data_IF_006253140462
#
_entry.id   IF_006253140462
#
_cell.length_a   1.000
_cell.length_b   1.000
_cell.length_c   1.000
_cell.angle_alpha   90.00
_cell.angle_beta   90.00
_cell.angle_gamma   90.00
#
_symmetry.space_group_name_H-M   'P 1'
#
loop_
_entity.id
_entity.type
_entity.pdbx_description
1 polymer ?
#
# COMPACT_ATOMS: atom_id res chain seq x y z
N UNK A 1 -8.50 19.09 -20.97
CA UNK A 1 -8.59 18.05 -21.35
C UNK A 1 -9.54 17.28 -20.22
N UNK A 2 -10.31 16.02 -20.72
CA UNK A 2 -11.41 15.01 -20.17
C UNK A 2 -10.72 14.98 -18.57
N UNK A 3 -11.75 15.06 -17.21
CA UNK A 3 -11.36 13.93 -16.70
C UNK A 3 -11.49 12.91 -16.54
N UNK A 4 -11.22 11.98 -16.09
CA UNK A 4 -11.09 10.89 -15.62
C UNK A 4 -11.98 10.64 -14.68
N UNK A 5 -13.54 9.74 -14.90
CA UNK A 5 -14.48 9.39 -14.41
C UNK A 5 -14.51 8.40 -13.51
N UNK A 6 -14.87 8.22 -11.90
CA UNK A 6 -14.17 7.39 -10.97
C UNK A 6 -15.88 6.86 -10.31
N UNK A 7 -15.92 5.66 -10.27
CA UNK A 7 -16.55 5.08 -10.11
C UNK A 7 -16.29 4.69 -8.59
N UNK A 8 -16.86 4.70 -7.47
CA UNK A 8 -16.23 3.80 -6.03
C UNK A 8 -17.60 2.99 -6.23
N UNK A 9 -16.49 1.51 -5.05
CA UNK A 9 -17.25 -0.11 -5.27
C UNK A 9 -17.23 0.06 -3.67
N UNK A 10 -17.94 0.58 -2.66
CA UNK A 10 -17.83 0.52 -1.44
C UNK A 10 -18.16 2.06 -0.50
N UNK A 11 -18.78 1.78 0.45
CA UNK A 11 -19.02 2.75 1.33
C UNK A 11 -17.54 3.42 2.50
N UNK A 12 -16.72 2.01 2.33
CA UNK A 12 -15.25 1.89 3.26
C UNK A 12 -14.59 3.10 3.82
N UNK A 13 -14.20 3.25 4.90
CA UNK A 13 -13.57 4.45 5.30
C UNK A 13 -12.65 5.03 4.92
N UNK A 14 -11.92 4.06 4.64
CA UNK A 14 -10.88 4.66 3.20
C UNK A 14 -11.11 5.70 2.51
N UNK A 15 -12.25 4.88 1.35
CA UNK A 15 -12.96 5.86 0.60
C UNK A 15 -13.23 6.91 0.57
N UNK A 16 -13.34 7.50 1.92
CA UNK A 16 -13.41 8.69 1.76
C UNK A 16 -12.39 9.47 2.14
N UNK A 17 -10.80 9.02 2.21
CA UNK A 17 -9.88 10.06 2.00
C UNK A 17 -9.82 9.98 0.45
N UNK A 18 -9.70 8.86 -0.20
CA UNK A 18 -9.71 8.84 -1.49
C UNK A 18 -10.22 9.48 -2.87
N UNK A 19 -11.60 9.68 -1.77
CA UNK A 19 -12.51 10.87 -2.64
C UNK A 19 -12.12 12.27 -2.10
N UNK A 20 -11.17 12.58 -1.39
CA UNK A 20 -10.52 13.90 -1.84
C UNK A 20 -9.18 13.80 -2.04
N UNK A 21 -8.39 12.58 -1.70
CA UNK A 21 -7.79 12.79 -3.04
C UNK A 21 -8.15 12.49 -4.80
N UNK A 22 -9.05 11.90 -5.58
CA UNK A 22 -9.68 11.82 -6.42
C UNK A 22 -10.42 13.92 -6.83
N UNK A 23 -10.74 14.23 -6.51
CA UNK A 23 -11.42 15.46 -6.30
C UNK A 23 -9.90 16.62 -6.48
N UNK A 24 -8.70 16.33 -5.42
CA UNK A 24 -7.57 17.21 -5.88
C UNK A 24 -6.85 16.89 -6.57
N UNK A 25 -6.44 15.93 -7.50
CA UNK A 25 -5.89 15.78 -8.60
C UNK A 25 -5.60 16.15 -9.58
N UNK A 26 -6.80 16.98 -9.81
CA UNK A 26 -7.13 17.47 -11.23
C UNK A 26 -7.25 17.11 -12.22
N UNK A 27 -7.31 15.57 -12.72
CA UNK A 27 -7.39 15.48 -13.61
C UNK A 27 -8.21 13.96 -13.70
N UNK A 28 -9.08 13.88 -12.19
CA UNK A 28 -10.46 13.05 -12.15
C UNK A 28 -11.16 13.74 -11.36
N UNK A 29 -12.35 12.95 -11.31
CA UNK A 29 -13.46 13.35 -10.71
C UNK A 29 -14.82 12.25 -10.09
N UNK A 30 -14.61 12.00 -9.26
CA UNK A 30 -16.19 10.95 -8.83
C UNK A 30 -17.28 11.25 -9.48
N UNK A 31 -17.78 10.30 -10.28
CA UNK A 31 -19.21 10.22 -10.70
C UNK A 31 -19.96 9.16 -10.11
N UNK A 32 -19.37 8.39 -9.84
CA UNK A 32 -20.46 7.16 -9.16
C UNK A 32 -19.78 6.57 -8.09
N UNK A 33 -21.21 5.96 -7.03
CA UNK A 33 -20.45 5.54 -5.99
C UNK A 33 -21.23 4.27 -5.62
N UNK A 34 -21.12 2.96 -5.21
CA UNK A 34 -22.30 2.10 -5.15
C UNK A 34 -21.78 1.60 -3.58
N UNK A 35 -23.19 0.99 -3.03
CA UNK A 35 -22.73 -0.35 -1.82
C UNK A 35 -23.48 -1.16 -2.38
N UNK A 36 -24.26 -2.17 -1.34
CA UNK A 36 -24.78 -3.42 -1.72
C UNK A 36 -26.32 -2.82 -1.13
N UNK A 37 -26.70 -1.13 -0.71
CA UNK A 37 -27.51 -0.48 -0.30
C UNK A 37 -27.71 0.91 -0.90
N UNK A 38 -29.02 1.55 -1.66
CA UNK A 38 -28.84 2.62 -2.17
C UNK A 38 -28.32 3.67 -1.32
N UNK A 39 -29.34 3.31 -0.10
CA UNK A 39 -29.19 4.48 1.15
C UNK A 39 -27.79 5.51 1.74
N UNK A 40 -26.87 3.96 1.86
CA UNK A 40 -25.80 4.28 2.16
C UNK A 40 -24.58 4.84 1.08
N UNK A 41 -25.51 4.19 0.06
CA UNK A 41 -24.43 4.84 -0.92
C UNK A 41 -24.47 6.54 -1.37
N UNK A 42 -26.19 6.80 -1.05
CA UNK A 42 -26.69 8.26 -1.11
C UNK A 42 -25.92 9.04 0.12
N UNK A 43 -25.65 8.46 1.51
CA UNK A 43 -25.91 9.03 2.48
C UNK A 43 -24.15 9.48 2.59
N UNK A 44 -23.19 8.11 2.45
CA UNK A 44 -21.50 8.59 1.92
C UNK A 44 -21.80 9.57 0.39
N UNK A 45 -21.97 9.86 -0.05
CA UNK A 45 -22.12 10.98 -1.54
C UNK A 45 -22.56 11.98 -0.19
N UNK A 46 -23.64 12.48 0.24
CA UNK A 46 -23.91 13.53 1.14
C UNK A 46 -22.90 13.93 2.07
N UNK A 47 -22.38 13.04 3.05
CA UNK A 47 -21.18 13.18 3.78
C UNK A 47 -20.00 13.66 3.23
N UNK A 48 -19.46 13.42 2.15
CA UNK A 48 -18.24 13.12 1.17
C UNK A 48 -18.50 14.92 0.73
N UNK A 49 -20.12 15.10 0.36
CA UNK A 49 -20.18 16.65 -0.76
C UNK A 49 -20.35 17.64 0.04
N UNK A 50 -20.35 17.53 1.55
CA UNK A 50 -20.67 18.21 2.85
C UNK A 50 -19.01 18.60 3.10
N UNK A 51 -17.58 17.80 2.69
CA UNK A 51 -16.64 18.30 3.21
C UNK A 51 -15.97 18.34 2.18
N UNK A 52 -15.74 17.56 1.02
CA UNK A 52 -14.90 17.73 -0.20
C UNK A 52 -16.30 18.01 -1.68
N UNK A 53 -16.68 18.80 -1.91
CA UNK A 53 -17.65 18.80 -3.35
C UNK A 53 -17.44 18.58 -4.22
N UNK A 54 -17.67 17.59 -5.04
CA UNK A 54 -17.18 17.32 -6.75
C UNK A 54 -18.28 18.42 -7.16
N UNK A 55 -17.91 19.38 -8.42
CA UNK A 55 -18.47 20.39 -9.15
C UNK A 55 -20.05 19.50 -9.68
N UNK A 56 -20.41 18.24 -9.79
CA UNK A 56 -21.53 17.43 -10.41
C UNK A 56 -21.05 16.22 -8.88
N UNK A 57 -22.34 16.40 -8.12
CA UNK A 57 -22.76 15.49 -7.19
C UNK A 57 -22.70 14.17 -8.35
N UNK A 58 -21.79 12.78 -7.42
CA UNK A 58 -22.04 11.57 -8.34
C UNK A 58 -23.44 11.01 -8.00
N UNK A 59 -23.65 9.90 -9.03
CA UNK A 59 -24.47 9.38 -8.75
C UNK A 59 -24.87 8.20 -7.53
N UNK A 60 -25.66 7.75 -6.84
CA UNK A 60 -25.78 6.75 -6.28
C UNK A 60 -26.36 5.49 -6.87
N UNK A 61 -25.61 4.28 -6.62
CA UNK A 61 -25.89 3.12 -7.34
C UNK A 61 -26.37 1.81 -5.79
N UNK A 62 -27.44 1.07 -6.00
CA UNK A 62 -27.89 -0.06 -4.53
C UNK A 62 -27.08 -1.28 -5.42
N UNK A 63 -26.43 -1.20 -6.64
CA UNK A 63 -25.34 -2.30 -6.26
C UNK A 63 -24.04 -2.46 -7.44
N UNK A 64 -23.16 -3.12 -7.05
CA UNK A 64 -21.94 -2.96 -7.59
C UNK A 64 -21.83 -2.65 -9.34
N UNK A 65 -23.10 -4.32 -9.62
CA UNK A 65 -23.26 -4.42 -10.96
C UNK A 65 -23.84 -2.85 -12.31
N UNK A 66 -24.91 -2.44 -10.82
CA UNK A 66 -25.34 -1.19 -11.98
C UNK A 66 -24.16 -0.24 -12.06
N UNK A 67 -23.46 0.17 -11.06
CA UNK A 67 -22.66 1.50 -11.10
C UNK A 67 -21.16 0.41 -12.83
N UNK A 68 -20.61 -0.75 -12.19
CA UNK A 68 -20.11 -1.14 -13.67
C UNK A 68 -20.98 -0.78 -15.14
N UNK A 69 -22.23 -1.37 -15.26
CA UNK A 69 -23.07 -1.43 -16.23
C UNK A 69 -23.29 0.47 -16.86
N UNK A 70 -22.92 1.11 -15.77
CA UNK A 70 -23.17 2.79 -15.71
C UNK A 70 -21.90 3.17 -17.10
N UNK A 71 -21.85 4.04 -18.07
CA UNK A 71 -21.53 5.10 -19.04
C UNK A 71 -20.88 6.03 -18.36
N UNK A 72 -20.90 6.35 -17.38
CA UNK A 72 -20.47 8.16 -16.58
C UNK A 72 -18.92 7.27 -15.78
N UNK A 73 -18.76 6.53 -15.81
CA UNK A 73 -17.57 5.33 -15.29
C UNK A 73 -16.21 5.04 -16.16
N UNK A 74 -15.06 5.80 -16.55
CA UNK A 74 -13.96 5.28 -16.79
C UNK A 74 -13.22 4.17 -15.96
N UNK A 75 -12.75 4.63 -14.74
CA UNK A 75 -12.10 3.96 -13.65
C UNK A 75 -12.90 3.48 -12.50
N UNK A 76 -12.53 2.28 -12.20
CA UNK A 76 -13.44 2.10 -10.93
C UNK A 76 -12.14 1.87 -9.41
N UNK A 77 -12.52 2.22 -7.97
CA UNK A 77 -11.05 1.84 -6.92
C UNK A 77 -12.47 1.20 -6.18
N UNK A 78 -11.69 0.28 -6.15
CA UNK A 78 -12.07 -0.96 -5.01
C UNK A 78 -11.86 -1.43 -3.51
N UNK A 79 -12.12 -0.35 -3.05
CA UNK A 79 -12.10 -0.62 -1.44
C UNK A 79 -12.68 -1.39 -0.78
N UNK A 80 -12.85 -2.98 -1.43
CA UNK A 80 -13.58 -3.86 -1.13
C UNK A 80 -12.86 -4.95 0.41
N UNK A 81 -12.92 -5.54 1.01
CA UNK A 81 -12.43 -7.20 1.57
C UNK A 81 -11.57 -7.60 0.70
N UNK A 82 -10.53 -7.92 1.04
CA UNK A 82 -9.43 -8.82 0.05
C UNK A 82 -9.92 -10.34 -0.29
N UNK A 83 -10.97 -10.79 0.12
CA UNK A 83 -11.45 -11.91 -0.06
C UNK A 83 -12.68 -11.60 -1.26
N UNK A 84 -12.84 -10.63 -1.26
CA UNK A 84 -13.56 -9.79 -2.94
C UNK A 84 -13.71 -9.60 -3.77
N UNK A 85 -12.52 -9.07 -3.55
CA UNK A 85 -11.66 -8.13 -4.35
C UNK A 85 -11.08 -8.73 -5.96
N UNK A 86 -10.94 -10.10 -6.02
CA UNK A 86 -10.71 -10.68 -6.95
C UNK A 86 -12.07 -10.95 -8.03
N UNK A 87 -13.34 -11.09 -7.92
CA UNK A 87 -14.53 -11.02 -8.87
C UNK A 87 -14.93 -9.48 -9.20
N UNK A 88 -14.76 -8.62 -8.42
CA UNK A 88 -15.31 -7.27 -8.78
C UNK A 88 -14.32 -6.50 -9.54
N UNK A 89 -12.81 -7.16 -9.35
CA UNK A 89 -11.67 -6.18 -10.61
C UNK A 89 -11.64 -7.25 -11.92
N UNK A 90 -11.92 -8.61 -12.35
CA UNK A 90 -12.14 -9.22 -12.73
C UNK A 90 -13.48 -9.13 -13.78
N UNK A 91 -14.58 -8.42 -13.09
CA UNK A 91 -15.86 -7.71 -13.61
C UNK A 91 -15.73 -6.46 -14.29
N UNK A 92 -14.95 -5.61 -13.42
CA UNK A 92 -14.74 -4.36 -14.10
C UNK A 92 -13.81 -4.39 -14.82
N UNK A 93 -13.00 -5.35 -15.25
CA UNK A 93 -12.39 -5.61 -16.21
C UNK A 93 -13.14 -5.87 -17.79
N UNK A 94 -13.82 -7.11 -17.54
CA UNK A 94 -14.78 -7.23 -18.78
C UNK A 94 -15.42 -6.55 -19.31
N UNK A 95 -16.22 -5.82 -18.60
CA UNK A 95 -17.12 -4.51 -18.78
C UNK A 95 -15.64 -2.99 -19.23
N UNK A 96 -14.38 -3.32 -19.63
CA UNK A 96 -13.92 -2.15 -19.88
C UNK A 96 -13.55 -1.24 -18.95
N UNK A 97 -13.47 -1.32 -17.43
CA UNK A 97 -12.89 -0.26 -16.53
C UNK A 97 -11.65 -0.55 -16.19
N UNK A 98 -11.10 0.72 -15.88
CA UNK A 98 -9.43 0.64 -15.35
C UNK A 98 -9.83 0.39 -13.69
N UNK A 99 -8.80 0.18 -13.39
CA UNK A 99 -8.93 -0.49 -11.58
C UNK A 99 -7.60 0.01 -11.04
N UNK A 100 -7.80 0.76 -9.90
CA UNK A 100 -7.54 0.95 -8.91
C UNK A 100 -7.69 -0.13 -7.17
N UNK A 101 -6.84 -1.28 -7.33
CA UNK A 101 -7.32 -2.02 -6.21
C UNK A 101 -7.35 -1.76 -5.15
N UNK A 102 -7.43 -1.81 -3.84
CA UNK A 102 -6.78 -2.21 -2.53
C UNK A 102 -6.01 -2.49 -2.21
N UNK A 103 -4.79 -2.97 -1.82
CA UNK A 103 -4.35 -3.82 -1.26
C UNK A 103 -4.20 -4.58 0.11
N UNK A 104 -3.93 -5.89 0.67
CA UNK A 104 -3.32 -6.91 -0.17
C UNK A 104 -4.40 -6.69 -1.69
N UNK A 105 -3.78 -6.68 -3.14
CA UNK A 105 -4.91 -7.21 -3.74
C UNK A 105 -6.33 -8.15 -3.66
N UNK A 106 -5.83 -9.49 -3.28
CA UNK A 106 -6.08 -10.84 -4.11
C UNK A 106 -5.65 -11.82 -2.34
N UNK A 107 -6.68 -12.72 -1.94
CA UNK A 107 -6.25 -13.81 -1.22
C UNK A 107 -5.15 -14.88 -1.66
N UNK A 108 -4.86 -14.43 -3.19
CA UNK A 108 -3.83 -15.99 -3.55
C UNK A 108 -3.53 -15.20 -4.46
N UNK A 109 -1.91 -15.65 -4.87
CA UNK A 109 -1.49 -15.13 -5.71
C UNK A 109 -2.12 -15.35 -7.37
N UNK A 110 -2.62 -16.69 -7.35
CA UNK A 110 -3.63 -17.04 -8.11
C UNK A 110 -4.65 -16.41 -8.78
N UNK A 111 -5.14 -15.95 -7.57
CA UNK A 111 -6.54 -15.38 -7.86
C UNK A 111 -6.05 -13.85 -8.35
N UNK A 112 -4.67 -13.25 -7.71
CA UNK A 112 -3.82 -11.78 -8.77
C UNK A 112 -3.89 -11.99 -10.26
N UNK A 113 -3.06 -13.09 -10.08
CA UNK A 113 -2.86 -13.41 -11.42
C UNK A 113 -4.23 -13.34 -12.51
N UNK A 114 -5.28 -13.94 -11.99
CA UNK A 114 -6.55 -13.93 -12.78
C UNK A 114 -7.10 -12.67 -12.88
N UNK A 115 -7.38 -12.14 -12.22
CA UNK A 115 -7.10 -10.41 -11.97
C UNK A 115 -6.68 -9.93 -13.30
N UNK A 116 -5.27 -9.65 -12.93
CA UNK A 116 -4.18 -9.33 -13.78
C UNK A 116 -4.27 -9.67 -15.14
N UNK A 117 -4.79 -11.06 -15.33
CA UNK A 117 -4.99 -11.65 -16.96
C UNK A 117 -6.28 -11.14 -17.64
N UNK A 118 -7.27 -10.91 -16.61
CA UNK A 118 -8.10 -10.45 -17.16
C UNK A 118 -8.70 -8.61 -17.93
N UNK A 119 -7.60 -7.70 -17.09
CA UNK A 119 -7.20 -6.32 -16.89
C UNK A 119 -6.33 -6.59 -18.55
N UNK A 120 -5.51 -7.44 -18.51
CA UNK A 120 -4.24 -7.14 -19.37
C UNK A 120 -5.26 -7.71 -21.01
N UNK A 121 -5.98 -8.95 -21.16
CA UNK A 121 -7.00 -9.46 -21.97
C UNK A 121 -7.84 -8.37 -22.65
N UNK A 122 -8.17 -7.34 -21.70
CA UNK A 122 -9.35 -6.40 -21.69
C UNK A 122 -8.39 -4.64 -21.99
N UNK A 123 -6.84 -4.92 -21.77
CA UNK A 123 -6.46 -3.98 -22.23
C UNK A 123 -6.78 -2.49 -21.35
N UNK A 124 -7.14 -3.06 -20.16
CA UNK A 124 -7.64 -2.10 -18.78
C UNK A 124 -6.39 -1.68 -18.33
N UNK A 125 -6.26 -0.53 -17.83
CA UNK A 125 -4.64 -0.60 -16.34
C UNK A 125 -5.35 -1.12 -15.12
N UNK A 126 -4.48 -1.58 -14.35
CA UNK A 126 -4.30 -2.04 -13.29
C UNK A 126 -3.77 -1.36 -11.96
N UNK A 127 -3.88 -1.10 -11.09
CA UNK A 127 -2.82 -0.76 -9.84
C UNK A 127 -3.18 -0.70 -8.43
N UNK A 128 -2.52 -1.44 -7.22
CA UNK A 128 -2.68 -1.35 -6.39
C UNK A 128 -2.57 0.11 -5.43
N UNK A 129 -3.55 0.23 -4.80
CA UNK A 129 -3.70 1.16 -3.61
C UNK A 129 -2.75 1.58 -2.48
N UNK A 130 -1.21 1.35 -3.36
CA UNK A 130 -0.18 1.64 -2.16
C UNK A 130 0.55 3.28 -2.44
N UNK A 131 -0.48 3.95 -1.80
CA UNK A 131 -0.12 5.65 -1.61
C UNK A 131 1.49 5.95 -1.62
N UNK A 132 2.03 5.42 -0.85
CA UNK A 132 3.40 5.88 -0.39
C UNK A 132 4.50 6.04 -1.78
N UNK A 133 4.32 4.50 -2.81
CA UNK A 133 5.05 5.10 -3.89
C UNK A 133 4.73 6.38 -4.74
N UNK A 134 3.56 6.76 -4.03
CA UNK A 134 3.34 7.76 -5.38
C UNK A 134 4.23 9.24 -4.75
N UNK A 135 4.28 9.12 -3.21
CA UNK A 135 5.18 10.20 -2.24
C UNK A 135 7.00 10.97 -3.36
N UNK A 136 6.80 12.39 -3.21
CA UNK A 136 8.29 12.96 -4.06
C UNK A 136 9.18 12.81 -3.07
N UNK A 137 9.37 11.44 -1.88
CA UNK A 137 10.11 11.57 -0.39
C UNK A 137 10.69 10.14 -1.51
N UNK A 138 10.05 9.43 -2.25
CA UNK A 138 11.00 8.22 -2.70
C UNK A 138 11.61 8.74 -3.93
N UNK A 139 11.48 9.56 -4.46
CA UNK A 139 12.42 10.70 -6.00
C UNK A 139 13.29 11.04 -4.92
N UNK A 140 13.55 11.79 -4.35
CA UNK A 140 14.22 12.20 -3.56
C UNK A 140 15.30 11.09 -2.62
N UNK A 141 14.46 10.18 -2.06
CA UNK A 141 15.56 8.75 -1.48
C UNK A 141 16.37 7.97 -2.19
N UNK A 142 15.47 7.77 -3.49
CA UNK A 142 16.45 7.19 -4.60
C UNK A 142 17.62 8.32 -5.35
N UNK A 143 17.89 9.00 -5.46
CA UNK A 143 18.60 10.38 -5.67
C UNK A 143 19.51 10.05 -4.41
N UNK A 144 19.60 10.07 -3.18
CA UNK A 144 20.34 10.15 -1.77
C UNK A 144 21.13 8.62 -2.40
N UNK A 145 20.47 7.69 -2.36
CA UNK A 145 20.67 6.29 -2.52
C UNK A 145 21.77 6.28 -3.71
N UNK A 146 21.50 6.62 -4.79
CA UNK A 146 22.40 6.71 -6.11
C UNK A 146 23.45 7.99 -6.08
N UNK A 147 23.13 8.54 -5.40
CA UNK A 147 24.28 9.17 -4.81
C UNK A 147 25.34 9.02 -4.24
N UNK A 148 25.34 7.58 -4.06
CA UNK A 148 26.11 6.97 -2.76
C UNK A 148 25.97 6.93 -1.12
N UNK A 149 25.07 7.99 -1.19
CA UNK A 149 24.99 8.47 0.44
C UNK A 149 24.85 7.17 1.55
N UNK A 150 24.21 6.09 1.19
CA UNK A 150 24.47 4.91 1.84
C UNK A 150 25.74 3.71 1.28
N UNK A 151 26.30 3.93 0.31
CA UNK A 151 27.41 3.25 -0.05
C UNK A 151 26.40 1.32 -0.71
N UNK A 152 26.87 0.54 -0.74
CA UNK A 152 26.30 -0.83 -0.56
C UNK A 152 25.21 -1.20 0.36
N UNK A 153 24.01 -1.26 -0.03
CA UNK A 153 22.93 -1.61 0.88
C UNK A 153 23.64 -2.96 1.51
N UNK A 154 23.41 -3.08 2.60
CA UNK A 154 23.78 -4.48 3.89
C UNK A 154 22.35 -4.65 4.30
N UNK A 155 21.49 -4.06 5.00
CA UNK A 155 20.52 -4.19 5.42
C UNK A 155 19.22 -2.86 5.36
N UNK A 156 18.19 -3.56 5.45
CA UNK A 156 16.82 -2.85 5.26
C UNK A 156 15.80 -3.15 6.43
N UNK A 157 15.10 -2.42 7.45
CA UNK A 157 14.78 -2.51 8.80
C UNK A 157 13.55 -1.98 8.63
N UNK A 158 12.06 -2.49 8.99
CA UNK A 158 10.79 -1.58 8.63
C UNK A 158 9.99 -1.81 10.01
N UNK A 159 9.38 -1.23 10.34
CA UNK A 159 7.85 -2.01 11.08
C UNK A 159 6.95 -0.96 10.88
N UNK A 160 5.37 -1.64 10.89
CA UNK A 160 4.60 -0.94 10.17
C UNK A 160 3.39 -1.52 12.01
N UNK A 161 2.56 -0.66 12.74
CA UNK A 161 1.99 -1.12 13.93
C UNK A 161 1.24 -0.19 14.39
N UNK A 162 0.24 -0.60 14.88
CA UNK A 162 -1.03 -0.18 15.92
C UNK A 162 -1.69 -1.11 17.14
N UNK A 163 -1.94 -0.35 18.10
CA UNK A 163 -2.62 -0.98 19.15
C UNK A 163 -4.15 -1.26 18.86
N UNK A 164 -4.73 -2.37 18.69
CA UNK A 164 -5.98 -2.39 18.59
C UNK A 164 -6.55 -2.73 19.72
N UNK A 165 -8.09 -2.31 19.93
CA UNK A 165 -8.69 -2.82 20.78
C UNK A 165 -9.29 -4.02 20.59
N UNK A 166 -10.37 -4.23 21.99
CA UNK A 166 -10.81 -5.48 21.59
C UNK A 166 -11.81 -5.97 20.97
N UNK A 167 -12.75 -5.03 20.95
CA UNK A 167 -13.68 -5.09 19.92
C UNK A 167 -13.28 -5.64 18.32
N UNK A 168 -11.75 -4.45 18.21
CA UNK A 168 -10.88 -4.93 16.86
C UNK A 168 -10.97 -6.02 16.74
N UNK A 169 -10.44 -6.76 17.56
CA UNK A 169 -9.74 -8.57 17.46
C UNK A 169 -11.56 -9.06 17.54
N UNK A 170 -12.46 -8.81 17.82
CA UNK A 170 -13.82 -9.74 18.03
C UNK A 170 -14.90 -8.89 16.29
N UNK A 171 -14.67 -8.06 16.09
CA UNK A 171 -15.28 -7.82 15.33
C UNK A 171 -15.43 -7.11 13.65
N UNK A 172 -13.87 -6.44 13.74
CA UNK A 172 -13.30 -6.12 12.81
C UNK A 172 -12.66 -7.38 11.35
N UNK A 173 -13.11 -6.78 10.41
CA UNK A 173 -12.95 -7.51 9.10
C UNK A 173 -11.37 -7.99 9.03
N UNK A 174 -10.29 -7.81 9.58
CA UNK A 174 -9.10 -7.69 9.42
C UNK A 174 -9.07 -9.05 11.03
N UNK A 175 -9.31 -9.50 11.70
CA UNK A 175 -9.98 -10.56 12.27
C UNK A 175 -10.53 -11.78 11.63
N UNK A 176 -10.85 -11.65 10.21
CA UNK A 176 -11.84 -12.77 9.18
C UNK A 176 -10.98 -13.10 8.22
N UNK A 177 -10.01 -14.05 8.76
CA UNK A 177 -9.47 -15.05 7.77
C UNK A 177 -10.64 -15.57 6.26
N UNK A 178 -11.95 -14.96 5.92
CA UNK A 178 -12.33 -14.94 4.44
C UNK A 178 -11.99 -13.69 4.35
N UNK A 179 -12.63 -12.23 4.71
CA UNK A 179 -12.23 -11.05 3.84
C UNK A 179 -10.69 -10.81 4.20
N UNK A 180 -10.14 -11.25 5.52
CA UNK A 180 -8.40 -10.53 5.31
C UNK A 180 -7.64 -11.62 5.42
N UNK A 181 -7.21 -12.48 4.90
CA UNK A 181 -7.20 -13.94 5.09
C UNK A 181 -5.54 -13.96 5.41
N UNK A 182 -4.29 -12.66 5.42
CA UNK A 182 -3.31 -12.46 5.95
C UNK A 182 -2.99 -11.66 6.50
N UNK A 183 -4.61 -11.39 7.66
CA UNK A 183 -4.35 -10.58 9.30
C UNK A 183 -3.16 -9.33 9.09
N UNK A 184 -2.66 -8.98 10.16
CA UNK A 184 -1.27 -7.85 10.23
C UNK A 184 -0.51 -7.94 8.68
N UNK A 185 0.24 -9.59 8.46
CA UNK A 185 0.79 -9.39 7.24
C UNK A 185 0.52 -8.76 6.13
N UNK A 186 -1.05 -9.10 5.79
CA UNK A 186 -1.84 -8.39 4.63
C UNK A 186 -1.87 -7.00 4.96
N UNK A 187 -2.51 -6.61 6.00
CA UNK A 187 -2.74 -5.44 6.21
C UNK A 187 -1.43 -3.98 6.21
N UNK A 188 -0.50 -4.51 7.08
CA UNK A 188 0.83 -3.71 7.24
C UNK A 188 1.82 -4.27 6.80
N UNK A 189 2.10 -5.75 7.15
CA UNK A 189 3.11 -6.08 5.91
C UNK A 189 3.64 -5.94 4.59
N UNK A 190 2.22 -5.78 4.21
CA UNK A 190 2.10 -5.50 2.40
C UNK A 190 3.05 -4.49 2.35
N UNK A 191 2.87 -2.90 2.73
CA UNK A 191 4.14 -1.76 3.27
C UNK A 191 6.03 -1.96 3.32
N UNK A 192 6.32 -2.58 4.01
CA UNK A 192 7.32 -3.34 4.51
C UNK A 192 7.99 -3.79 3.37
N UNK A 193 7.49 -4.90 2.84
CA UNK A 193 7.47 -5.64 1.96
C UNK A 193 7.67 -5.20 0.51
N UNK A 194 6.79 -4.31 -0.17
CA UNK A 194 6.90 -3.24 -1.29
C UNK A 194 7.79 -2.28 -0.62
N UNK A 195 7.88 -1.74 0.51
CA UNK A 195 9.09 -0.82 0.45
C UNK A 195 10.66 -1.53 0.34
N UNK A 196 11.09 -2.98 0.64
CA UNK A 196 11.88 -3.49 0.58
C UNK A 196 12.35 -3.65 -0.79
N UNK A 197 11.50 -4.49 -1.29
CA UNK A 197 11.54 -4.37 -2.84
C UNK A 197 11.79 -3.23 -3.48
N UNK A 198 10.78 -2.20 -3.73
CA UNK A 198 11.17 -0.82 -4.06
C UNK A 198 12.97 -0.23 -3.41
N UNK A 199 13.11 -0.76 -2.79
CA UNK A 199 14.25 -0.03 -2.41
C UNK A 199 15.66 -1.24 -3.27
N UNK A 200 15.10 -1.88 -3.67
CA UNK A 200 16.24 -3.15 -4.18
C UNK A 200 15.80 -3.54 -5.69
N UNK A 201 15.66 -1.78 -6.01
CA UNK A 201 15.14 -1.98 -7.57
C UNK A 201 14.21 -2.72 -8.52
N UNK A 202 13.15 -3.66 -7.36
CA UNK A 202 12.13 -4.94 -8.09
C UNK A 202 12.78 -5.83 -7.65
N UNK A 203 14.60 -6.03 -7.60
CA UNK A 203 14.60 -7.52 -7.18
C UNK A 203 13.98 -8.75 -6.47
N UNK A 204 13.96 -9.50 -6.92
CA UNK A 204 13.30 -10.33 -5.62
C UNK A 204 14.07 -11.20 -4.85
N UNK A 205 14.00 -11.50 -3.79
CA UNK A 205 14.75 -12.17 -2.04
C UNK A 205 14.77 -13.68 -2.91
N UNK A 206 15.90 -14.18 -3.13
CA UNK A 206 16.70 -15.67 -2.60
C UNK A 206 15.63 -16.65 -2.16
N UNK A 207 14.92 -16.08 -0.82
CA UNK A 207 14.48 -16.87 0.64
C UNK A 207 14.25 -15.86 1.29
N UNK A 208 12.78 -16.51 1.99
CA UNK A 208 12.38 -15.46 3.17
C UNK A 208 12.48 -16.30 3.91
N UNK A 209 12.20 -15.95 5.22
CA UNK A 209 11.52 -16.69 6.45
C UNK A 209 10.15 -15.44 7.07
N UNK A 210 9.62 -16.66 7.66
CA UNK A 210 8.73 -15.64 8.39
C UNK A 210 8.11 -16.58 9.60
N UNK A 211 7.55 -15.49 11.26
CA UNK A 211 6.54 -16.24 11.89
C UNK A 211 5.76 -15.44 12.44
N UNK A 212 4.47 -16.09 12.80
CA UNK A 212 3.26 -15.55 13.25
C UNK A 212 3.91 -15.24 14.65
N UNK A 213 3.76 -14.02 15.46
CA UNK A 213 3.99 -14.78 16.51
C UNK A 213 3.19 -13.97 17.76
N UNK A 214 1.54 -13.53 17.19
CA UNK A 214 0.02 -14.32 17.43
C UNK A 214 -0.51 -13.67 16.45
N UNK A 215 -1.75 -15.10 16.81
CA UNK A 215 -3.01 -14.79 15.88
C UNK A 215 -4.61 -14.94 16.50
N UNK A 216 -5.39 -14.58 16.35
CA UNK A 216 -6.25 -13.79 16.61
C UNK A 216 -7.82 -14.86 15.87
N UNK A 217 -8.50 -15.12 16.36
CA UNK A 217 -9.86 -15.95 15.48
C UNK A 217 -11.18 -14.84 16.00
N UNK A 218 -11.51 -13.75 15.00
CA UNK A 218 -12.78 -13.18 15.37
C UNK A 218 -13.69 -13.69 15.32
N UNK A 219 -15.13 -13.28 16.02
CA UNK A 219 -16.32 -13.50 16.14
C UNK A 219 -17.01 -14.43 14.90
N UNK A 220 -16.59 -14.02 14.03
CA UNK A 220 -17.50 -14.90 12.65
C UNK A 220 -16.33 -15.21 11.66
N UNK A 221 -14.97 -15.42 11.94
CA UNK A 221 -13.84 -16.05 11.49
C UNK A 221 -14.09 -17.71 11.33
N UNK A 222 -13.68 -18.11 10.45
CA UNK A 222 -13.35 -19.98 10.82
C UNK A 222 -12.29 -20.32 10.84
N UNK A 223 -11.04 -19.36 10.68
CA UNK A 223 -9.84 -19.27 11.33
C UNK A 223 -9.25 -18.77 11.60
N UNK A 224 -8.06 -18.58 12.54
CA UNK A 224 -7.18 -17.44 13.34
C UNK A 224 -6.53 -16.94 11.91
N UNK A 225 -6.29 -15.43 12.04
CA UNK A 225 -5.32 -15.00 11.42
C UNK A 225 -3.83 -14.26 12.13
N UNK A 226 -2.95 -13.64 11.48
CA UNK A 226 -2.14 -13.40 12.05
C UNK A 226 -1.93 -11.56 12.61
N UNK A 227 -2.03 -11.52 13.99
CA UNK A 227 -2.08 -10.12 14.58
C UNK A 227 -0.54 -9.25 15.19
N UNK A 228 0.75 -10.16 14.85
CA UNK A 228 1.28 -10.30 14.97
C UNK A 228 2.66 -10.73 14.33
N UNK A 229 3.58 -10.01 13.53
CA UNK A 229 3.95 -11.07 12.34
C UNK A 229 5.51 -10.77 12.44
N UNK A 230 6.63 -11.19 12.19
CA UNK A 230 7.80 -11.51 11.62
C UNK A 230 8.40 -11.35 10.91
N UNK A 231 8.96 -10.96 9.37
CA UNK A 231 9.49 -11.60 7.95
C UNK A 231 11.27 -11.25 8.32
N UNK A 232 11.84 -12.15 7.34
CA UNK A 232 13.10 -12.00 6.77
C UNK A 232 13.44 -12.16 5.33
N UNK A 233 13.99 -11.08 4.34
CA UNK A 233 13.62 -11.65 3.17
C UNK A 233 15.40 -11.31 2.79
N UNK A 234 15.87 -12.55 2.09
CA UNK A 234 17.48 -12.50 2.05
C UNK A 234 17.65 -12.66 0.15
N UNK A 235 18.28 -11.43 -0.28
CA UNK A 235 18.76 -11.34 -1.30
C UNK A 235 19.99 -11.29 -1.77
N UNK A 236 20.05 -11.93 -3.63
CA UNK A 236 21.60 -11.87 -3.81
C UNK A 236 22.51 -10.85 -3.46
N UNK A 237 23.95 -11.39 -2.91
CA UNK A 237 24.84 -10.54 -2.58
C UNK A 237 24.86 -10.20 -0.70
N UNK A 238 24.12 -11.04 -0.43
CA UNK A 238 23.59 -11.09 1.30
C UNK A 238 23.24 -9.46 1.80
N UNK A 239 22.45 -8.87 0.65
CA UNK A 239 21.50 -7.84 1.33
C UNK A 239 20.89 -8.81 1.95
N UNK A 240 20.08 -8.32 3.13
CA UNK A 240 19.02 -8.40 4.17
C UNK A 240 17.68 -7.68 4.29
N UNK A 241 16.74 -7.76 4.35
CA UNK A 241 15.42 -6.98 4.77
C UNK A 241 14.49 -7.88 5.94
N UNK A 242 14.17 -7.33 6.88
CA UNK A 242 13.39 -7.42 8.18
C UNK A 242 12.32 -6.83 8.24
N UNK A 243 10.79 -7.67 8.27
CA UNK A 243 9.94 -6.72 8.92
C UNK A 243 9.55 -6.67 9.77
N UNK A 244 8.60 -5.94 10.68
CA UNK A 244 7.73 -6.43 11.56
C UNK A 244 6.51 -5.66 11.03
N UNK A 245 5.27 -6.49 11.80
CA UNK A 245 4.02 -6.02 11.68
C UNK A 245 3.15 -6.34 12.50
N UNK A 246 2.07 -5.25 13.25
CA UNK A 246 1.23 -5.36 14.56
C UNK A 246 0.01 -4.79 14.63
N UNK A 247 -0.94 -5.64 14.90
CA UNK A 247 -1.91 -5.45 15.88
C UNK A 247 -2.01 -4.77 17.04
N UNK A 248 -1.20 -5.28 17.75
CA UNK A 248 -0.77 -4.98 19.49
C UNK A 248 0.12 -4.31 20.12
N UNK A 249 0.82 -3.80 19.11
CA UNK A 249 2.12 -3.23 19.53
C UNK A 249 1.82 -1.12 19.46
N UNK A 250 2.54 -0.80 19.91
CA UNK A 250 2.36 1.10 19.66
C UNK A 250 2.01 1.43 18.45
N UNK A 251 1.34 2.58 17.65
CA UNK A 251 1.53 2.83 16.67
C UNK A 251 3.18 3.62 16.02
N UNK A 252 3.28 2.50 15.58
CA UNK A 252 4.81 3.13 14.54
C UNK A 252 4.84 2.27 12.90
N UNK A 253 5.50 3.25 12.14
CA UNK A 253 5.55 3.16 10.83
C UNK A 253 6.71 3.86 10.22
N UNK A 254 8.12 3.20 10.72
CA UNK A 254 9.52 3.57 10.58
C UNK A 254 9.83 3.20 9.64
N UNK A 255 11.22 3.18 8.53
CA UNK A 255 12.15 2.34 8.00
C UNK A 255 13.50 3.00 8.10
N UNK A 256 14.37 1.51 7.58
CA UNK A 256 16.12 1.89 8.04
C UNK A 256 16.32 1.48 7.06
N UNK A 257 17.07 2.40 6.25
CA UNK A 257 18.20 1.50 4.88
C UNK A 257 19.57 2.15 5.40
N UNK A 258 20.41 1.20 5.63
CA UNK A 258 21.80 0.34 6.26
C UNK A 258 22.59 0.19 5.21
N UNK A 259 23.65 0.44 5.07
CA UNK A 259 24.59 0.42 4.20
C UNK A 259 26.31 0.75 4.34
N UNK A 260 27.32 0.35 3.92
CA UNK A 260 28.29 0.72 4.06
C UNK A 260 29.28 2.03 4.46
N UNK A 261 28.76 2.91 3.90
CA UNK A 261 29.01 4.32 4.22
C UNK A 261 27.82 5.02 4.65
N UNK A 262 26.62 4.69 4.91
CA UNK A 262 25.64 5.61 6.23
C UNK A 262 24.80 5.00 6.05
N UNK A 263 23.47 5.63 6.86
CA UNK A 263 22.15 4.99 7.04
C UNK A 263 21.22 6.27 6.61
N UNK A 264 20.22 5.93 5.60
CA UNK A 264 19.02 6.29 5.85
C UNK A 264 17.66 5.96 6.88
N UNK A 265 17.28 7.29 7.50
CA UNK A 265 16.01 6.39 8.26
C UNK A 265 15.08 7.92 8.13
N UNK A 266 13.56 6.34 7.63
CA UNK A 266 12.42 7.35 7.96
C UNK A 266 11.44 6.86 8.90
N UNK A 267 10.92 8.01 9.36
CA UNK A 267 9.75 8.17 10.10
C UNK A 267 8.65 7.58 10.16
N UNK A 268 8.05 7.60 8.88
CA UNK A 268 6.46 8.04 8.79
C UNK A 268 6.16 7.51 7.46
N UNK A 269 7.22 6.09 7.18
CA UNK A 269 6.80 5.94 5.41
C UNK A 269 5.47 5.62 4.85
N UNK A 270 4.78 5.10 5.50
CA UNK A 270 3.43 5.09 4.85
C UNK A 270 2.24 6.25 4.82
N UNK A 271 1.99 6.70 6.25
CA UNK A 271 1.41 7.70 6.68
C UNK A 271 2.29 8.64 6.85
N UNK A 272 2.41 9.59 6.51
CA UNK A 272 3.07 11.09 6.83
C UNK A 272 2.62 11.28 8.36
N UNK A 273 3.13 12.23 8.83
CA UNK A 273 2.46 12.67 10.24
C UNK A 273 1.73 14.06 9.03
N UNK A 274 1.18 14.80 9.73
CA UNK A 274 0.32 16.11 9.92
C UNK A 274 1.06 17.03 9.76
N UNK A 275 1.22 17.68 8.32
CA UNK A 275 2.12 18.99 7.80
C UNK A 275 2.58 19.03 6.83
N UNK A 276 3.21 20.14 5.82
CA UNK A 276 3.29 20.78 4.79
C UNK A 276 4.49 19.94 4.25
N UNK A 277 5.11 19.07 5.05
CA UNK A 277 6.59 18.18 4.18
C UNK A 277 6.55 16.56 4.70
N UNK A 278 6.97 16.18 3.95
CA UNK A 278 7.99 14.37 4.13
C UNK A 278 9.05 14.78 4.26
N UNK A 279 9.13 13.66 5.25
CA UNK A 279 11.11 13.31 5.38
C UNK A 279 11.94 12.62 5.71
N UNK A 280 13.44 12.44 5.42
CA UNK A 280 14.40 11.60 5.61
C UNK A 280 15.38 11.78 6.32
N UNK A 281 15.90 11.04 7.28
CA UNK A 281 17.58 11.44 7.55
C UNK A 281 18.49 10.52 7.11
N UNK A 282 19.38 11.36 6.80
CA UNK A 282 20.44 11.00 6.80
C UNK A 282 21.83 10.90 7.48
N UNK A 283 22.32 9.26 7.90
CA UNK A 283 23.66 9.62 9.05
C UNK A 283 25.22 9.20 8.35
N UNK A 284 25.67 9.88 8.26
CA UNK A 284 27.25 9.27 7.86
C UNK A 284 27.99 8.91 9.17
N UNK A 285 27.78 8.43 10.54
CA UNK A 285 28.46 8.81 11.54
C UNK A 285 29.85 8.00 11.72
N UNK A 286 30.41 8.60 12.02
CA UNK A 286 32.60 8.06 12.16
C UNK A 286 32.57 8.09 13.99
N UNK A 287 33.33 7.00 13.91
CA UNK A 287 34.00 6.62 15.22
C UNK A 287 35.51 7.62 15.33
N UNK A 288 35.24 8.61 16.20
CA UNK A 288 36.70 9.35 16.26
C UNK A 288 37.53 9.00 17.35
N UNK A 289 39.03 8.75 17.04
CA UNK A 289 39.54 7.98 18.25
C UNK A 289 40.88 9.56 18.54
N UNK A 290 40.95 9.69 19.33
CA UNK A 290 41.85 10.50 20.32
C UNK A 290 42.83 10.32 21.59
N UNK A 291 43.64 9.48 21.33
CA UNK A 291 44.39 9.87 22.91
C UNK A 291 43.63 8.45 23.44
N UNK A 292 42.83 8.69 24.61
CA UNK A 292 42.29 7.49 25.25
C UNK A 292 40.13 7.87 24.68
N UNK A 293 40.10 9.04 24.34
CA UNK A 293 38.98 9.43 23.86
C UNK A 293 38.38 8.76 22.87
N UNK A 294 37.39 7.72 22.93
CA UNK A 294 36.76 7.19 21.84
C UNK A 294 34.72 7.97 21.53
N UNK A 295 34.71 8.43 20.64
CA UNK A 295 33.60 9.00 20.72
C UNK A 295 32.80 8.67 19.24
N UNK A 296 31.84 8.55 19.55
CA UNK A 296 30.72 8.81 17.55
C UNK A 296 30.78 10.13 17.09
N UNK A 297 30.73 10.53 16.35
CA UNK A 297 29.96 11.84 15.43
C UNK A 297 29.32 11.23 14.77
N UNK A 298 27.80 11.99 15.13
CA UNK A 298 26.79 11.68 14.12
C UNK A 298 26.30 11.42 13.03
N UNK A 299 26.97 12.84 12.37
CA UNK A 299 26.84 12.55 10.79
C UNK A 299 25.50 13.20 10.05
N UNK A 300 24.82 13.73 10.57
CA UNK A 300 23.11 13.97 10.52
C UNK A 300 22.90 14.81 9.71
N UNK A 301 22.35 14.57 8.55
CA UNK A 301 21.55 15.67 7.47
C UNK A 301 20.40 15.17 7.59
N UNK A 302 19.16 16.04 7.65
CA UNK A 302 17.57 16.28 7.27
C UNK A 302 17.25 16.61 6.24
N UNK A 303 16.28 15.73 5.33
CA UNK A 303 16.20 16.07 3.83
C UNK A 303 14.52 16.11 4.28
N UNK A 304 13.53 17.42 3.90
CA UNK A 304 12.49 17.81 3.85
C UNK A 304 12.23 17.93 2.45
N UNK A 305 11.19 17.35 2.04
CA UNK A 305 10.37 17.75 0.70
C UNK A 305 8.88 18.38 1.18
N UNK A 306 9.03 19.52 0.53
CA UNK A 306 7.54 20.24 0.38
C UNK A 306 6.67 18.63 -0.44
N UNK A 307 5.39 18.42 0.74
CA UNK A 307 4.31 17.66 0.25
C UNK A 307 3.46 16.96 1.62
N UNK A 308 2.08 17.98 1.75
CA UNK A 308 1.07 18.01 2.33
C UNK A 308 0.74 16.54 2.70
N UNK A 309 -0.03 16.06 3.80
CA UNK A 309 -0.39 15.60 3.74
C UNK A 309 -1.97 15.60 3.65
N UNK A 310 -3.09 14.61 4.51
CA UNK A 310 -4.30 14.56 4.40
C UNK A 310 -4.65 14.64 3.18
N UNK A 311 -4.72 14.40 1.72
CA UNK A 311 -5.14 14.27 0.55
C UNK A 311 -5.02 15.87 -0.25
N UNK A 312 -4.16 16.64 0.70
CA UNK A 312 -3.96 17.75 -0.25
C UNK A 312 -3.07 17.47 -1.78
N UNK A 313 -3.33 18.05 -2.44
CA UNK A 313 -2.94 18.61 -4.14
C UNK A 313 -1.42 17.92 -4.40
N UNK A 314 -1.04 18.03 -3.24
CA UNK A 314 0.58 17.42 -3.22
C UNK A 314 1.14 16.32 -2.94
N UNK A 315 -0.32 15.49 -2.06
CA UNK A 315 0.07 14.51 -1.00
C UNK A 315 0.39 13.16 -1.86
N UNK A 316 0.75 12.11 -1.34
CA UNK A 316 0.85 10.47 -2.04
C UNK A 316 -0.40 9.92 -2.49
N UNK A 317 -1.44 10.21 -1.74
CA UNK A 317 -2.93 10.16 -2.25
C UNK A 317 -3.22 10.55 -3.11
N UNK A 318 -3.38 12.16 -3.24
CA UNK A 318 -3.67 12.89 -4.81
C UNK A 318 -2.86 12.48 -5.75
N UNK A 319 -1.00 12.17 -5.83
CA UNK A 319 -0.40 11.51 -6.45
C UNK A 319 -0.79 10.61 -7.18
N UNK A 320 -1.16 9.25 -6.64
CA UNK A 320 -1.50 8.12 -6.99
C UNK A 320 -2.68 8.08 -7.64
N UNK A 321 -3.54 9.25 -7.80
CA UNK A 321 -4.71 9.01 -8.52
C UNK A 321 -4.77 10.28 -9.94
N UNK A 322 -3.56 10.75 -9.40
CA UNK A 322 -3.29 11.57 -10.76
C UNK A 322 -2.52 10.86 -11.37
N UNK A 323 -1.10 9.87 -11.36
CA UNK A 323 -0.29 9.26 -12.08
C UNK A 323 -1.04 8.39 -12.41
N UNK A 324 -1.98 7.69 -12.00
CA UNK A 324 -3.29 6.76 -12.36
C UNK A 324 -3.93 7.37 -13.61
N UNK A 325 -4.44 8.45 -13.01
CA UNK A 325 -5.43 8.89 -14.46
C UNK A 325 -4.55 9.52 -15.58
N UNK A 326 -3.33 9.88 -15.56
CA UNK A 326 -2.71 10.61 -16.45
C UNK A 326 -2.37 9.57 -17.57
N UNK A 327 -1.86 8.03 -16.83
CA UNK A 327 -2.08 6.81 -17.80
C UNK A 327 -2.77 6.75 -18.25
N UNK A 328 -3.94 6.70 -17.94
CA UNK A 328 -5.39 6.18 -18.62
C UNK A 328 -5.60 7.02 -19.72
N UNK A 329 -5.29 8.58 -19.43
CA UNK A 329 -5.65 9.60 -20.33
C UNK A 329 -4.21 9.14 -21.84
N UNK A 330 -3.48 8.51 -20.99
CA UNK A 330 -2.53 8.39 -22.50
C UNK A 330 -2.82 7.14 -23.16
N UNK A 331 -3.90 6.48 -23.02
CA UNK A 331 -3.98 5.12 -23.57
C UNK A 331 -3.11 4.03 -23.82
N UNK A 332 -2.16 4.04 -22.93
CA UNK A 332 -0.76 3.40 -22.96
C UNK A 332 -1.06 2.11 -21.75
N UNK A 333 -0.54 1.72 -21.49
CA UNK A 333 -0.36 0.28 -19.89
C UNK A 333 0.59 0.69 -19.73
N UNK A 334 0.54 0.75 -18.41
CA UNK A 334 2.00 0.36 -17.33
C UNK A 334 2.41 -1.27 -17.10
N UNK A 335 3.05 -1.87 -17.52
CA UNK A 335 3.26 -3.74 -17.06
C UNK A 335 3.61 -3.06 -15.82
N UNK A 336 4.70 -2.35 -15.02
CA UNK A 336 4.97 -1.97 -13.65
C UNK A 336 4.50 -2.47 -12.87
N UNK A 337 3.42 -1.76 -12.74
CA UNK A 337 2.22 -1.37 -11.26
C UNK A 337 1.96 -2.78 -11.07
N UNK A 338 1.26 -3.73 -11.78
CA UNK A 338 0.34 -5.04 -11.86
C UNK A 338 1.71 -6.27 -11.50
N UNK A 339 3.09 -6.01 -12.23
CA UNK A 339 4.42 -6.61 -11.85
C UNK A 339 4.44 -6.72 -10.10
N UNK A 340 4.57 -5.42 -9.89
CA UNK A 340 4.78 -5.03 -8.41
C UNK A 340 3.98 -5.77 -7.37
N UNK A 341 2.43 -5.46 -8.13
CA UNK A 341 2.13 -6.39 -6.87
C UNK A 341 1.98 -7.84 -6.78
N UNK A 342 2.35 -8.08 -8.54
CA UNK A 342 2.43 -9.49 -7.77
C UNK A 342 4.17 -10.42 -7.19
N UNK A 343 4.76 -9.47 -7.25
CA UNK A 343 6.17 -9.67 -6.32
C UNK A 343 5.69 -9.23 -5.07
N UNK A 344 5.01 -8.71 -4.93
CA UNK A 344 4.56 -7.97 -2.97
C UNK A 344 3.75 -9.36 -2.74
N UNK A 345 2.73 -9.86 -3.45
CA UNK A 345 1.74 -10.68 -3.22
C UNK A 345 2.85 -12.23 -2.83
N UNK A 346 3.56 -12.55 -4.00
CA UNK A 346 4.56 -13.57 -4.05
C UNK A 346 5.57 -13.63 -2.61
N UNK A 347 5.94 -12.74 -2.37
CA UNK A 347 7.01 -12.35 -1.00
C UNK A 347 5.73 -12.32 0.23
N UNK A 348 5.11 -11.91 0.07
CA UNK A 348 3.96 -11.98 1.42
C UNK A 348 3.60 -13.34 1.77
N UNK A 349 3.21 -14.01 0.44
CA UNK A 349 2.43 -15.70 0.65
C UNK A 349 3.70 -16.46 1.33
N UNK A 350 4.84 -16.19 0.48
CA UNK A 350 6.21 -17.27 0.98
C UNK A 350 6.34 -16.86 2.18
N UNK A 351 6.42 -15.83 2.84
CA UNK A 351 6.55 -15.82 4.15
C UNK A 351 5.77 -16.15 5.15
N UNK A 352 4.40 -16.02 4.63
CA UNK A 352 3.01 -16.65 5.68
C UNK A 352 2.98 -18.59 5.25
N UNK A 353 3.93 -19.08 4.35
CA UNK A 353 4.32 -20.20 3.92
C UNK A 353 5.18 -20.70 4.88
N UNK A 354 6.13 -19.84 5.34
CA UNK A 354 7.46 -20.33 5.79
C UNK A 354 7.49 -20.32 7.75
N UNK A 355 6.02 -19.43 8.07
CA UNK A 355 5.38 -18.68 9.46
C UNK A 355 4.46 -20.64 9.28
N UNK A 356 3.89 -21.10 8.69
CA UNK A 356 2.73 -21.94 8.84
C UNK A 356 3.82 -24.06 8.86
N UNK A 357 5.52 -23.68 8.47
CA UNK A 357 6.23 -24.63 8.48
C UNK A 357 7.34 -24.39 9.58
N UNK A 358 6.90 -24.08 10.60
CA UNK A 358 8.42 -23.90 11.08
C UNK A 358 8.97 -22.34 11.55
N UNK A 359 9.00 -21.73 10.67
CA UNK A 359 9.85 -20.75 10.33
C UNK A 359 10.99 -21.14 9.20
N UNK A 360 10.70 -22.21 8.42
CA UNK A 360 11.55 -22.94 7.32
C UNK A 360 11.97 -21.89 6.30
N UNK A 361 13.14 -21.79 5.60
CA UNK A 361 13.25 -21.01 4.59
C UNK A 361 12.62 -21.40 3.52
N UNK A 362 11.73 -20.85 2.76
CA UNK A 362 11.24 -20.72 1.80
C UNK A 362 11.73 -19.89 0.26
N UNK A 363 11.61 -20.77 -0.85
CA UNK A 363 12.82 -19.94 -2.16
C UNK A 363 11.52 -19.36 -2.98
N UNK A 364 11.91 -18.65 -3.45
CA UNK A 364 11.07 -17.70 -4.46
C UNK A 364 11.16 -17.63 -5.71
#
# INVERSE_FOLDING_TARGET
>A
MNKVRWGILSTAGIARKNWKAIRNSGNSTVTAVASRNLERSRKFIEDNQNEAPMEVPPIAFGSYEELLASKEVDAVYIPLPTGLRADWVIRAAKVGKHVVCEKPCASSLKELRSMLNACKRKKVQFMDGVMFTHSRRLEKLRAEINAGKTGEIKRITSAFSFHADSDFYRNNIRANSVLEPFGCLGDLGWYCIRLALWIMEERMPLRVSGKALSEVRGRKSPAAVATEFSGELFFDGGTSSSFYCSFSSADEQWAMINGTKGLIRIQDFVLPYFGSEVSFEVFNAGLKVTGCDFNMEPGRRHVAIPEYSNSHATSQETNLFRTFAAQVQSGQLNDEWPEMALRTQAVMEACLQSARTGSALVRL
#
